data_IF_700814869860
#
_entry.id   IF_700814869860
#
_cell.length_a   1.000
_cell.length_b   1.000
_cell.length_c   1.000
_cell.angle_alpha   90.00
_cell.angle_beta   90.00
_cell.angle_gamma   90.00
#
_symmetry.space_group_name_H-M   'P 1'
#
loop_
_entity.id
_entity.type
_entity.pdbx_description
1 polymer ?
#
# COMPACT_ATOMS: atom_id res chain seq x y z
N UNK A 1 53.09 51.29 -11.10
CA UNK A 1 52.54 52.41 -10.71
C UNK A 1 51.59 51.98 -9.22
N UNK A 2 51.91 51.89 -8.11
CA UNK A 2 52.16 52.98 -6.83
C UNK A 2 51.01 53.39 -6.52
N UNK A 3 50.76 53.64 -5.26
CA UNK A 3 51.20 53.19 -3.90
C UNK A 3 50.38 53.43 -3.24
N UNK A 4 49.91 52.02 -1.83
CA UNK A 4 50.68 52.21 -0.87
C UNK A 4 50.61 53.74 0.40
N UNK A 5 49.76 53.24 1.20
CA UNK A 5 50.19 53.91 2.70
C UNK A 5 48.77 53.25 2.94
N UNK A 6 48.86 52.67 4.97
CA UNK A 6 49.71 52.79 6.12
C UNK A 6 49.31 53.18 7.45
N UNK A 7 49.28 52.34 8.15
CA UNK A 7 49.10 52.16 9.72
C UNK A 7 48.22 53.12 10.27
N UNK A 8 47.92 53.10 11.34
CA UNK A 8 48.58 52.71 12.76
C UNK A 8 48.11 52.49 14.15
N UNK A 9 48.53 51.75 15.02
CA UNK A 9 47.99 51.27 15.88
C UNK A 9 47.59 52.29 17.21
N UNK A 10 46.37 51.52 18.00
CA UNK A 10 46.77 52.14 19.58
C UNK A 10 46.57 51.05 20.59
N UNK A 11 46.80 50.79 21.52
CA UNK A 11 46.16 50.23 22.40
C UNK A 11 46.60 50.66 23.77
N UNK A 12 45.58 50.35 25.03
CA UNK A 12 45.89 50.67 26.30
C UNK A 12 44.38 49.95 27.47
N UNK A 13 44.99 49.01 27.68
CA UNK A 13 45.52 48.75 28.97
C UNK A 13 43.61 48.64 29.92
N UNK A 14 43.73 47.25 30.51
CA UNK A 14 42.86 47.17 31.88
C UNK A 14 43.65 47.68 32.97
N UNK A 15 42.86 47.90 34.03
CA UNK A 15 43.43 46.93 35.37
C UNK A 15 41.58 46.72 36.04
N UNK A 16 41.80 46.09 37.19
CA UNK A 16 42.18 44.71 37.97
C UNK A 16 40.63 44.37 38.26
N UNK A 17 41.33 42.91 39.02
CA UNK A 17 40.18 42.14 39.46
C UNK A 17 40.08 42.09 40.93
N UNK A 18 38.54 42.27 41.68
CA UNK A 18 38.58 41.67 42.55
C UNK A 18 37.19 40.47 42.82
N UNK A 19 37.99 39.42 43.42
CA UNK A 19 36.65 38.34 43.31
C UNK A 19 35.60 38.65 44.60
N UNK A 20 34.36 37.49 44.65
CA UNK A 20 33.49 37.29 45.21
C UNK A 20 33.33 36.04 45.03
N UNK A 21 33.32 34.85 45.53
CA UNK A 21 32.71 33.66 45.33
C UNK A 21 31.19 33.80 45.44
N UNK A 22 30.42 32.95 44.31
CA UNK A 22 29.28 32.50 44.60
C UNK A 22 29.00 30.81 43.94
N UNK A 23 28.67 30.31 45.02
CA UNK A 23 28.07 28.92 44.46
C UNK A 23 26.60 28.92 43.87
N UNK A 24 26.98 28.35 42.94
CA UNK A 24 25.79 28.15 42.05
C UNK A 24 25.36 26.74 41.75
N UNK A 25 24.18 26.46 42.70
CA UNK A 25 23.53 25.07 42.91
C UNK A 25 22.96 25.46 41.17
N UNK A 26 23.30 24.33 40.44
CA UNK A 26 22.72 23.71 39.28
C UNK A 26 21.50 22.51 39.68
N UNK A 27 20.33 23.37 39.69
CA UNK A 27 18.82 22.65 39.53
C UNK A 27 18.70 22.40 37.86
N UNK A 28 19.04 21.00 37.61
CA UNK A 28 18.57 20.24 36.39
C UNK A 28 16.99 20.44 36.27
N UNK A 29 16.45 21.54 35.64
CA UNK A 29 15.49 21.42 34.57
C UNK A 29 15.12 20.44 33.80
N UNK A 30 14.80 19.15 34.39
CA UNK A 30 14.37 18.04 32.62
C UNK A 30 13.27 18.92 32.04
N UNK A 31 12.92 19.32 30.74
CA UNK A 31 11.82 19.78 30.26
C UNK A 31 11.27 18.82 29.49
N UNK A 32 10.56 18.14 30.28
CA UNK A 32 9.81 16.83 29.51
C UNK A 32 9.27 17.71 28.11
N UNK A 33 9.87 17.54 26.86
CA UNK A 33 9.15 17.83 25.54
C UNK A 33 7.78 16.77 25.65
N UNK A 34 6.79 16.87 25.74
CA UNK A 34 5.22 16.09 26.08
C UNK A 34 5.03 16.48 23.83
N UNK A 35 5.09 15.76 23.59
CA UNK A 35 5.02 15.56 21.69
C UNK A 35 3.44 15.42 21.80
N UNK A 36 3.20 16.87 21.71
CA UNK A 36 1.74 17.31 21.56
C UNK A 36 1.45 16.50 19.96
N UNK A 37 0.98 15.19 19.96
CA UNK A 37 0.10 14.54 18.83
C UNK A 37 -0.70 15.27 18.57
N UNK A 38 -1.54 16.20 16.68
CA UNK A 38 -2.36 16.40 16.68
C UNK A 38 -3.34 15.23 16.43
N UNK A 39 -4.63 15.01 16.97
CA UNK A 39 -5.95 14.24 17.47
C UNK A 39 -6.06 13.81 15.78
N UNK A 40 -6.11 12.27 16.37
CA UNK A 40 -6.62 11.70 14.91
C UNK A 40 -8.16 12.37 14.87
N UNK A 41 -8.60 11.97 13.53
CA UNK A 41 -9.65 12.35 13.21
C UNK A 41 -10.84 11.11 14.08
N UNK A 42 -11.97 11.85 14.80
CA UNK A 42 -12.46 11.32 15.90
C UNK A 42 -13.77 10.00 14.93
N UNK A 43 -13.86 8.97 15.36
CA UNK A 43 -14.46 7.84 14.24
C UNK A 43 -16.14 8.68 15.33
N UNK A 44 -17.43 8.18 14.66
CA UNK A 44 -18.63 8.03 14.88
C UNK A 44 -18.37 7.91 16.34
N UNK A 45 -19.22 8.37 17.52
CA UNK A 45 -19.14 7.56 18.94
C UNK A 45 -19.84 5.77 18.82
N UNK A 46 -19.16 5.28 19.53
CA UNK A 46 -19.41 4.20 19.69
C UNK A 46 -19.02 2.99 18.05
N UNK A 47 -19.06 3.14 17.18
CA UNK A 47 -18.91 2.11 16.11
C UNK A 47 -17.84 1.62 16.26
N UNK A 48 -17.71 -0.20 16.36
CA UNK A 48 -17.28 -0.87 16.38
C UNK A 48 -16.20 -1.17 15.21
N UNK A 49 -14.95 -1.33 14.91
CA UNK A 49 -13.79 -1.13 14.11
C UNK A 49 -13.95 -2.42 13.13
N UNK A 50 -13.12 -2.90 12.05
CA UNK A 50 -13.84 -3.96 11.08
C UNK A 50 -13.51 -4.96 11.78
N UNK A 51 -12.07 -4.87 12.55
CA UNK A 51 -11.39 -6.33 12.85
C UNK A 51 -10.04 -5.15 14.17
N UNK A 52 -9.50 -5.44 15.49
CA UNK A 52 -8.62 -4.87 16.26
C UNK A 52 -7.33 -4.77 15.03
N UNK A 53 -7.10 -3.24 14.92
CA UNK A 53 -6.23 -2.35 14.59
C UNK A 53 -6.50 -2.06 13.17
N UNK A 54 -7.70 -2.00 12.55
CA UNK A 54 -8.16 -1.66 11.34
C UNK A 54 -8.41 -0.24 11.27
N UNK A 55 -7.43 0.51 10.33
CA UNK A 55 -7.24 2.00 10.11
C UNK A 55 -7.79 2.74 8.96
N UNK A 56 -7.60 4.19 8.92
CA UNK A 56 -8.35 4.71 7.78
C UNK A 56 -9.59 5.42 7.83
N UNK A 57 -10.22 5.38 6.49
CA UNK A 57 -11.34 6.45 6.60
C UNK A 57 -12.43 4.87 6.50
N UNK A 58 -12.20 3.39 6.18
CA UNK A 58 -13.18 2.08 5.76
C UNK A 58 -12.71 1.80 7.17
N UNK A 59 -12.29 2.01 8.51
CA UNK A 59 -11.73 0.90 9.75
C UNK A 59 -13.10 0.87 10.76
N UNK A 60 -14.27 1.82 10.28
CA UNK A 60 -15.21 0.92 10.53
C UNK A 60 -15.98 -0.01 9.78
N UNK A 61 -15.87 0.19 8.84
CA UNK A 61 -16.59 -0.78 7.64
C UNK A 61 -17.39 -2.12 8.55
N UNK A 62 -18.53 -2.09 8.35
CA UNK A 62 -19.30 -3.95 8.77
C UNK A 62 -18.25 -5.13 8.07
N UNK A 63 -17.92 -4.79 6.99
CA UNK A 63 -17.83 -5.66 6.10
C UNK A 63 -19.15 -7.12 6.39
N UNK A 64 -19.10 -8.19 6.46
CA UNK A 64 -19.77 -9.41 6.32
C UNK A 64 -20.16 -9.27 8.18
N UNK A 65 -19.58 -8.54 8.68
CA UNK A 65 -20.07 -8.87 10.49
C UNK A 65 -22.14 -9.30 10.32
N UNK A 66 -21.87 -9.83 11.04
CA UNK A 66 -23.33 -10.71 11.61
C UNK A 66 -24.38 -11.24 10.90
N UNK A 67 -23.76 -11.57 9.43
CA UNK A 67 -24.10 -12.32 8.21
C UNK A 67 -23.90 -13.47 8.73
N UNK A 68 -24.22 -14.38 7.23
CA UNK A 68 -24.25 -15.92 7.40
C UNK A 68 -22.45 -16.42 7.14
N UNK A 69 -22.34 -17.36 8.06
CA UNK A 69 -21.12 -17.75 7.46
C UNK A 69 -20.92 -18.89 6.26
N UNK A 70 -20.28 -18.46 4.93
CA UNK A 70 -20.11 -19.11 3.95
C UNK A 70 -19.29 -20.06 3.40
N UNK A 71 -18.75 -21.21 3.48
CA UNK A 71 -17.89 -22.35 3.36
C UNK A 71 -16.98 -22.29 1.73
N UNK A 72 -16.04 -21.87 1.80
CA UNK A 72 -15.47 -22.03 0.72
C UNK A 72 -14.81 -23.62 0.90
N UNK A 73 -15.50 -24.49 0.48
CA UNK A 73 -15.09 -26.56 0.49
C UNK A 73 -14.62 -27.02 -0.85
N UNK A 74 -14.59 -26.00 -1.78
CA UNK A 74 -13.62 -26.47 -2.92
C UNK A 74 -12.61 -25.95 -3.31
N UNK A 75 -11.46 -25.91 -4.40
CA UNK A 75 -10.66 -25.03 -5.09
C UNK A 75 -11.02 -25.25 -6.50
N UNK A 76 -12.29 -25.33 -6.60
CA UNK A 76 -12.62 -25.20 -8.13
C UNK A 76 -13.36 -23.60 -8.22
N UNK A 77 -12.89 -23.31 -9.38
CA UNK A 77 -12.71 -21.62 -9.79
C UNK A 77 -14.43 -21.49 -9.42
N UNK A 78 -15.38 -22.44 -10.06
CA UNK A 78 -16.85 -21.97 -10.09
C UNK A 78 -17.95 -23.47 -9.32
N UNK A 79 -18.75 -23.17 -8.95
CA UNK A 79 -19.77 -24.14 -8.85
C UNK A 79 -19.88 -23.89 -7.64
N UNK A 80 -20.80 -25.36 -6.47
CA UNK A 80 -21.02 -25.31 -5.52
C UNK A 80 -19.95 -25.32 -4.74
N UNK A 81 -19.76 -24.57 -3.41
CA UNK A 81 -18.89 -24.81 -2.78
C UNK A 81 -17.82 -23.80 -3.19
N UNK A 82 -17.51 -23.17 -4.10
CA UNK A 82 -16.56 -22.28 -4.24
C UNK A 82 -16.35 -21.21 -3.97
N UNK A 83 -15.55 -20.50 -4.03
CA UNK A 83 -15.41 -19.12 -4.02
C UNK A 83 -16.16 -18.09 -4.27
N UNK A 84 -16.17 -18.60 -5.82
CA UNK A 84 -16.51 -17.59 -6.55
C UNK A 84 -18.30 -17.52 -6.39
N UNK A 85 -19.16 -18.70 -6.20
CA UNK A 85 -20.16 -19.02 -5.31
C UNK A 85 -20.88 -18.09 -4.06
N UNK A 86 -19.61 -17.78 -3.11
CA UNK A 86 -19.17 -17.43 -2.28
C UNK A 86 -19.40 -15.98 -2.00
N UNK A 87 -18.70 -15.81 -3.04
CA UNK A 87 -18.82 -13.99 -2.91
C UNK A 87 -20.08 -13.36 -4.04
N UNK A 88 -20.83 -14.65 -5.11
CA UNK A 88 -22.06 -14.18 -5.36
C UNK A 88 -23.05 -13.83 -4.76
N UNK A 89 -23.02 -14.60 -3.45
CA UNK A 89 -24.24 -14.82 -2.28
C UNK A 89 -24.59 -13.09 -1.92
N UNK A 90 -26.19 -13.15 -1.80
CA UNK A 90 -26.52 -12.08 -1.50
C UNK A 90 -26.66 -11.39 -0.14
N UNK A 91 -26.64 -10.57 0.73
CA UNK A 91 -26.68 -9.88 1.76
C UNK A 91 -25.63 -10.22 2.69
N UNK A 92 -25.44 -9.66 3.97
CA UNK A 92 -24.28 -10.08 5.12
C UNK A 92 -23.69 -11.23 4.57
N UNK A 93 -21.99 -11.20 4.61
CA UNK A 93 -22.00 -13.01 4.58
C UNK A 93 -20.20 -12.71 4.98
N UNK A 94 -19.63 -13.79 5.83
CA UNK A 94 -18.37 -13.96 5.90
C UNK A 94 -18.13 -15.12 5.50
N UNK A 95 -16.81 -15.17 4.56
CA UNK A 95 -16.82 -16.56 3.73
C UNK A 95 -15.28 -16.86 4.06
N UNK A 96 -15.53 -18.05 4.43
CA UNK A 96 -14.41 -19.23 5.29
C UNK A 96 -13.86 -19.76 4.34
N UNK A 97 -12.55 -20.64 4.66
CA UNK A 97 -12.07 -21.66 4.11
C UNK A 97 -12.04 -22.46 4.70
N UNK A 98 -12.48 -23.61 4.09
CA UNK A 98 -12.14 -25.32 4.81
C UNK A 98 -11.34 -25.88 4.06
N UNK A 99 -10.70 -25.28 3.16
CA UNK A 99 -9.85 -26.03 2.18
C UNK A 99 -8.52 -24.59 2.36
N UNK A 100 -7.08 -25.16 1.91
CA UNK A 100 -6.28 -24.96 1.37
C UNK A 100 -5.40 -25.15 0.14
N UNK A 101 -4.65 -23.75 -0.37
CA UNK A 101 -4.36 -24.63 -1.90
C UNK A 101 -4.42 -23.01 -2.48
N UNK A 102 -4.84 -23.90 -3.85
CA UNK A 102 -4.25 -23.20 -5.30
C UNK A 102 -5.58 -23.06 -5.75
N UNK A 103 -6.34 -22.02 -5.89
CA UNK A 103 -7.91 -21.70 -6.58
C UNK A 103 -6.99 -21.27 -7.87
N UNK A 104 -7.16 -21.75 -9.44
CA UNK A 104 -6.94 -21.31 -10.49
C UNK A 104 -8.26 -21.13 -11.25
N UNK A 105 -8.32 -19.95 -11.47
CA UNK A 105 -9.04 -18.62 -12.14
C UNK A 105 -9.65 -18.89 -13.68
N UNK A 106 -8.40 -19.30 -14.46
CA UNK A 106 -8.46 -19.70 -15.57
C UNK A 106 -9.01 -18.82 -16.47
N UNK A 107 -8.14 -17.62 -16.23
CA UNK A 107 -7.96 -16.65 -16.97
C UNK A 107 -9.33 -15.82 -16.66
N UNK A 108 -9.76 -15.76 -15.64
CA UNK A 108 -11.15 -15.30 -15.27
C UNK A 108 -10.88 -13.94 -14.13
N UNK A 109 -11.92 -13.06 -13.94
CA UNK A 109 -11.82 -12.27 -12.97
C UNK A 109 -13.30 -12.06 -11.93
N UNK A 110 -13.05 -12.71 -10.88
CA UNK A 110 -14.12 -12.88 -9.91
C UNK A 110 -14.28 -11.70 -9.66
N UNK A 111 -15.58 -11.05 -9.96
CA UNK A 111 -16.53 -9.80 -9.59
C UNK A 111 -16.86 -9.91 -8.30
N UNK A 112 -16.80 -8.96 -7.50
CA UNK A 112 -17.54 -8.71 -5.62
C UNK A 112 -18.40 -7.39 -6.67
N UNK A 113 -20.04 -7.77 -6.38
CA UNK A 113 -20.44 -7.14 -6.71
C UNK A 113 -22.06 -6.82 -5.74
N UNK A 114 -22.04 -7.95 -4.72
CA UNK A 114 -22.69 -7.76 -3.48
C UNK A 114 -22.22 -6.94 -2.12
N UNK A 115 -22.71 -6.08 -1.60
CA UNK A 115 -22.25 -5.66 0.05
C UNK A 115 -22.13 -6.44 0.70
N UNK A 116 -21.60 -5.90 1.90
CA UNK A 116 -21.88 -6.56 3.17
C UNK A 116 -20.64 -8.16 3.12
N UNK A 117 -19.48 -7.87 2.84
CA UNK A 117 -18.65 -8.92 2.81
C UNK A 117 -17.61 -8.93 3.33
N UNK A 118 -17.14 -10.07 4.18
CA UNK A 118 -15.61 -10.57 4.71
C UNK A 118 -15.20 -11.76 4.06
N UNK A 119 -13.68 -11.27 3.62
CA UNK A 119 -13.56 -12.85 2.88
C UNK A 119 -12.21 -12.32 4.17
N UNK A 120 -12.15 -13.77 5.09
CA UNK A 120 -11.31 -14.14 6.07
C UNK A 120 -10.60 -15.26 5.72
N UNK A 121 -9.03 -15.21 4.53
CA UNK A 121 -8.57 -15.94 4.33
C UNK A 121 -7.39 -16.59 5.85
N UNK A 122 -7.48 -15.77 6.83
CA UNK A 122 -6.85 -16.37 7.68
C UNK A 122 -7.53 -17.92 8.39
N UNK A 123 -8.83 -18.37 7.99
CA UNK A 123 -9.64 -19.26 7.94
C UNK A 123 -8.66 -20.52 7.11
N UNK A 124 -8.27 -20.34 6.17
CA UNK A 124 -7.77 -21.53 5.52
C UNK A 124 -6.88 -22.20 6.02
N UNK A 125 -6.66 -23.40 6.13
CA UNK A 125 -5.68 -24.47 6.97
C UNK A 125 -4.49 -24.55 5.80
N UNK A 126 -3.89 -24.85 6.36
CA UNK A 126 -1.97 -24.44 5.69
C UNK A 126 -2.10 -25.04 4.42
N UNK A 127 -1.49 -24.65 3.28
CA UNK A 127 -0.72 -23.52 3.28
C UNK A 127 -2.01 -22.00 2.95
N UNK A 128 -2.69 -22.08 2.98
CA UNK A 128 -3.91 -21.02 3.27
C UNK A 128 -3.97 -20.88 1.66
N UNK A 129 -4.87 -20.02 1.31
CA UNK A 129 -5.34 -19.62 -0.31
C UNK A 129 -4.57 -19.06 -0.75
N UNK A 130 -4.24 -19.44 -2.26
CA UNK A 130 -3.53 -19.21 -3.62
C UNK A 130 -5.06 -18.68 -4.72
N UNK A 131 -4.46 -17.29 -5.31
CA UNK A 131 -5.71 -17.57 -6.33
C UNK A 131 -4.47 -17.27 -7.24
N UNK A 132 -4.42 -17.75 -8.61
CA UNK A 132 -3.59 -17.55 -9.44
C UNK A 132 -4.41 -18.00 -10.93
N UNK A 133 -3.62 -16.94 -12.08
CA UNK A 133 -4.42 -16.93 -13.53
C UNK A 133 -5.64 -16.22 -13.33
N UNK A 134 -6.16 -14.57 -12.89
CA UNK A 134 -6.65 -14.14 -12.92
C UNK A 134 -6.61 -13.32 -11.85
N UNK A 135 -8.10 -12.37 -11.44
CA UNK A 135 -7.60 -11.31 -10.23
C UNK A 135 -9.10 -11.14 -9.63
N UNK A 136 -9.32 -9.93 -8.49
CA UNK A 136 -10.50 -9.70 -8.13
C UNK A 136 -10.66 -8.31 -8.45
N UNK A 137 -12.49 -8.34 -8.61
CA UNK A 137 -13.03 -6.85 -8.66
C UNK A 137 -13.74 -6.80 -7.42
N UNK A 138 -13.37 -5.89 -7.31
CA UNK A 138 -14.51 -5.12 -6.18
C UNK A 138 -15.42 -3.94 -6.38
N UNK A 139 -16.48 -4.39 -7.00
CA UNK A 139 -17.75 -3.40 -7.30
C UNK A 139 -18.66 -2.52 -6.70
N UNK A 140 -18.45 -2.77 -5.28
CA UNK A 140 -19.39 -2.26 -4.50
C UNK A 140 -18.73 -2.10 -3.28
N UNK A 141 -19.65 -1.65 -2.05
CA UNK A 141 -19.00 -1.45 -0.94
C UNK A 141 -19.49 -2.25 0.85
N UNK A 142 -18.51 -1.58 1.78
CA UNK A 142 -18.12 -2.39 3.15
C UNK A 142 -17.76 -3.95 2.54
N UNK A 143 -17.11 -4.10 2.03
CA UNK A 143 -15.66 -5.21 1.72
C UNK A 143 -14.74 -5.12 2.54
N UNK A 144 -14.41 -6.29 3.16
CA UNK A 144 -12.63 -6.79 4.03
C UNK A 144 -12.83 -7.66 3.41
N UNK A 145 -11.29 -7.93 2.70
CA UNK A 145 -10.40 -8.68 2.09
C UNK A 145 -9.11 -8.95 3.34
N UNK A 146 -8.71 -10.00 3.48
CA UNK A 146 -7.66 -10.29 4.73
C UNK A 146 -7.13 -11.93 4.68
N UNK A 147 -5.61 -11.68 4.68
CA UNK A 147 -4.72 -13.40 4.34
C UNK A 147 -4.95 -14.10 2.95
N UNK A 148 -5.02 -13.57 1.73
CA UNK A 148 -5.18 -14.26 1.02
C UNK A 148 -4.11 -14.02 0.19
N UNK A 149 -3.65 -14.88 -0.88
CA UNK A 149 -2.45 -14.37 -2.22
C UNK A 149 -3.33 -14.29 -3.64
N UNK A 150 -3.01 -13.45 -4.41
CA UNK A 150 -3.35 -13.16 -5.70
C UNK A 150 -2.32 -13.37 -6.62
N UNK A 151 -2.22 -13.83 -7.46
CA UNK A 151 -0.67 -14.15 -8.25
C UNK A 151 -1.61 -14.36 -9.88
N UNK A 152 -2.02 -13.25 -10.55
CA UNK A 152 -2.09 -13.32 -11.89
C UNK A 152 -1.21 -14.01 -13.19
N UNK A 153 0.04 -13.61 -12.76
CA UNK A 153 0.86 -14.21 -13.88
C UNK A 153 0.32 -13.98 -15.58
N UNK A 154 1.37 -13.95 -16.17
CA UNK A 154 1.04 -14.51 -17.51
C UNK A 154 -0.22 -15.49 -17.87
N UNK A 155 -0.51 -16.24 -16.96
CA UNK A 155 -1.89 -16.91 -17.17
C UNK A 155 -1.53 -17.81 -18.86
N UNK A 156 -0.41 -17.81 -18.88
CA UNK A 156 -0.11 -18.90 -20.26
C UNK A 156 -0.28 -18.51 -21.66
N UNK A 157 -0.64 -16.83 -21.55
CA UNK A 157 -0.61 -15.79 -22.71
C UNK A 157 0.87 -15.54 -23.23
N UNK A 158 1.30 -15.01 -24.60
CA UNK A 158 1.91 -14.39 -24.62
C UNK A 158 2.62 -12.86 -24.45
N UNK A 159 3.63 -12.91 -25.02
CA UNK A 159 3.95 -11.27 -24.47
C UNK A 159 3.32 -10.45 -25.03
N UNK A 160 2.31 -9.05 -24.92
CA UNK A 160 1.53 -8.25 -25.65
C UNK A 160 0.08 -8.75 -26.23
N UNK A 161 -0.35 -10.06 -25.17
CA UNK A 161 -1.31 -10.62 -25.78
C UNK A 161 -2.65 -10.18 -25.37
N UNK A 162 -2.65 -8.92 -24.70
CA UNK A 162 -3.76 -8.35 -24.37
C UNK A 162 -4.41 -8.77 -22.77
N UNK A 163 -3.69 -9.33 -22.41
CA UNK A 163 -4.10 -10.05 -21.19
C UNK A 163 -3.53 -9.81 -20.36
N UNK A 164 -4.63 -8.72 -19.19
CA UNK A 164 -4.10 -7.41 -18.41
C UNK A 164 -5.16 -7.56 -17.32
N UNK A 165 -4.28 -8.47 -16.08
CA UNK A 165 -5.15 -8.05 -15.37
C UNK A 165 -4.37 -7.39 -13.64
N UNK A 166 -4.94 -6.91 -13.00
CA UNK A 166 -5.14 -6.65 -11.94
C UNK A 166 -5.20 -7.91 -10.56
N UNK A 167 -4.03 -8.02 -9.69
CA UNK A 167 -4.54 -8.86 -8.54
C UNK A 167 -5.69 -8.10 -7.34
N UNK A 168 -5.77 -7.27 -7.50
CA UNK A 168 -6.89 -6.76 -6.98
C UNK A 168 -7.32 -5.10 -7.63
N UNK A 169 -8.42 -4.85 -8.15
CA UNK A 169 -9.03 -3.54 -8.25
C UNK A 169 -10.41 -3.32 -7.30
N UNK A 170 -10.94 -2.10 -7.25
CA UNK A 170 -11.52 -1.57 -6.85
C UNK A 170 -11.99 -0.82 -8.15
N UNK A 171 -13.32 -0.86 -7.97
CA UNK A 171 -14.20 0.31 -9.46
C UNK A 171 -15.50 0.98 -9.15
N UNK A 172 -16.05 1.39 -9.63
CA UNK A 172 -17.71 2.03 -10.08
C UNK A 172 -17.79 2.62 -8.74
N UNK A 173 -17.24 3.30 -8.08
CA UNK A 173 -17.46 3.86 -6.99
C UNK A 173 -17.65 3.05 -5.31
N UNK A 174 -16.62 2.04 -5.74
CA UNK A 174 -16.56 1.02 -4.43
C UNK A 174 -16.19 2.28 -3.56
N UNK A 175 -16.59 1.95 -2.06
CA UNK A 175 -16.06 2.33 -1.05
C UNK A 175 -16.30 1.57 0.13
N UNK A 176 -15.90 1.99 1.17
CA UNK A 176 -15.21 1.32 2.63
C UNK A 176 -14.75 0.00 2.40
N UNK A 177 -13.81 0.01 1.66
CA UNK A 177 -12.91 -1.18 1.65
C UNK A 177 -11.65 -1.35 1.80
N UNK A 178 -11.81 -2.18 2.50
CA UNK A 178 -10.11 -2.69 3.58
C UNK A 178 -9.59 -3.97 2.65
N UNK A 179 -8.40 -3.41 2.18
CA UNK A 179 -7.31 -5.15 1.53
C UNK A 179 -5.95 -5.11 2.57
N UNK A 180 -6.33 -5.54 3.86
CA UNK A 180 -5.00 -6.16 4.87
C UNK A 180 -4.59 -7.30 4.29
N UNK A 181 -3.23 -7.41 4.73
CA UNK A 181 -2.52 -8.64 5.13
C UNK A 181 -2.64 -9.65 3.72
N UNK A 182 -2.64 -9.24 2.59
CA UNK A 182 -2.44 -9.29 1.36
C UNK A 182 -1.25 -9.71 0.72
N UNK A 183 -1.25 -10.82 0.00
CA UNK A 183 -0.16 -11.20 -0.76
C UNK A 183 -0.42 -10.75 -2.27
N UNK A 184 -0.17 -9.80 -3.35
CA UNK A 184 -0.16 -9.96 -4.50
C UNK A 184 1.19 -9.45 -5.48
N UNK A 185 1.09 -10.40 -6.15
CA UNK A 185 2.35 -10.80 -6.91
C UNK A 185 1.91 -11.00 -8.22
N UNK A 186 2.69 -10.62 -9.46
CA UNK A 186 3.12 -11.45 -10.61
C UNK A 186 1.68 -10.09 -11.18
N UNK A 187 1.16 -9.76 -11.11
CA UNK A 187 0.02 -8.98 -11.80
C UNK A 187 0.39 -8.49 -13.09
N UNK A 188 -0.13 -8.65 -14.15
CA UNK A 188 0.08 -7.50 -15.71
C UNK A 188 -0.16 -6.30 -16.21
N UNK A 189 -1.01 -6.03 -14.91
CA UNK A 189 -1.45 -4.73 -14.99
C UNK A 189 -0.76 -4.19 -13.33
N UNK A 190 -2.37 -3.76 -12.63
CA UNK A 190 -1.46 -3.19 -11.75
C UNK A 190 -1.62 -4.21 -9.71
N UNK A 191 -0.74 -4.75 -9.58
CA UNK A 191 -1.09 -5.11 -8.29
C UNK A 191 -2.04 -5.23 -7.17
N UNK A 192 -2.41 -4.00 -7.10
CA UNK A 192 -3.09 -3.35 -6.22
C UNK A 192 -4.40 -1.92 -6.70
N UNK A 193 -4.89 -1.69 -7.14
CA UNK A 193 -5.42 -0.57 -7.71
C UNK A 193 -6.70 -0.09 -6.85
N UNK A 194 -7.07 1.10 -6.74
CA UNK A 194 -8.80 1.73 -6.51
C UNK A 194 -8.51 2.75 -7.69
N UNK A 195 -9.96 2.36 -8.27
CA UNK A 195 -10.21 3.05 -9.85
C UNK A 195 -11.33 3.63 -9.79
N UNK A 196 -11.73 4.61 -11.18
CA UNK A 196 -12.73 5.22 -11.27
C UNK A 196 -13.49 5.42 -12.45
N UNK A 197 -14.85 5.84 -13.00
CA UNK A 197 -14.97 6.15 -14.30
C UNK A 197 -14.71 7.38 -14.62
N UNK A 198 -13.97 8.20 -13.66
CA UNK A 198 -13.36 9.63 -14.54
C UNK A 198 -14.31 10.67 -14.21
N UNK A 199 -15.36 10.51 -15.05
CA UNK A 199 -16.39 11.82 -15.54
C UNK A 199 -18.03 11.19 -15.07
N UNK A 200 -18.28 10.41 -14.26
CA UNK A 200 -19.55 9.98 -14.18
C UNK A 200 -20.18 10.77 -13.37
N UNK A 201 -20.85 11.95 -13.56
CA UNK A 201 -21.29 13.02 -12.75
C UNK A 201 -21.38 14.50 -13.40
N UNK A 202 -21.60 15.61 -13.41
CA UNK A 202 -22.38 16.80 -13.84
C UNK A 202 -21.24 17.87 -13.42
N UNK A 203 -20.29 17.13 -12.01
CA UNK A 203 -19.43 18.43 -11.75
C UNK A 203 -18.34 17.71 -11.05
N UNK A 204 -17.14 17.93 -10.44
CA UNK A 204 -15.72 17.50 -9.55
C UNK A 204 -16.36 16.78 -8.55
N UNK A 205 -17.22 17.64 -7.84
CA UNK A 205 -17.78 16.59 -6.63
C UNK A 205 -18.43 15.85 -6.51
N UNK A 206 -19.49 15.51 -7.87
CA UNK A 206 -20.23 14.17 -8.27
C UNK A 206 -19.06 13.10 -9.10
N UNK A 207 -18.08 13.50 -9.56
CA UNK A 207 -16.88 12.83 -9.88
C UNK A 207 -16.49 12.15 -8.81
N UNK A 208 -16.08 12.90 -7.77
CA UNK A 208 -15.17 11.97 -6.72
C UNK A 208 -15.90 10.86 -5.82
N UNK A 209 -17.57 11.70 -6.21
CA UNK A 209 -18.64 10.79 -5.03
C UNK A 209 -18.84 9.76 -5.49
N UNK A 210 -18.73 9.73 -6.91
CA UNK A 210 -18.98 8.34 -8.38
C UNK A 210 -17.13 7.35 -8.34
N UNK A 211 -16.21 7.88 -7.64
CA UNK A 211 -14.85 7.13 -8.10
C UNK A 211 -14.94 6.48 -6.89
N UNK A 212 -14.12 5.35 -6.57
CA UNK A 212 -13.53 4.59 -5.39
C UNK A 212 -13.26 5.66 -4.31
N UNK A 213 -13.70 5.44 -2.83
CA UNK A 213 -13.51 5.91 -1.80
C UNK A 213 -13.55 5.54 -0.31
N UNK A 214 -13.03 6.26 0.56
CA UNK A 214 -12.66 5.55 2.03
C UNK A 214 -12.05 4.09 1.64
N UNK A 215 -11.16 4.23 1.28
CA UNK A 215 -10.22 3.00 0.80
C UNK A 215 -8.96 2.63 1.88
N UNK A 216 -8.91 1.54 2.11
CA UNK A 216 -7.91 0.97 3.01
C UNK A 216 -6.87 0.04 2.30
N UNK A 217 -5.73 0.47 1.97
CA UNK A 217 -4.66 -0.74 1.91
C UNK A 217 -3.69 -0.88 2.97
N UNK A 218 -3.57 -2.00 3.48
CA UNK A 218 -2.50 -2.18 4.57
C UNK A 218 -2.11 -3.56 5.17
N UNK A 219 -0.86 -3.89 5.11
CA UNK A 219 0.19 -4.22 5.72
C UNK A 219 0.41 -5.40 4.45
N UNK A 220 -0.07 -4.90 3.05
CA UNK A 220 -0.54 -6.27 2.22
C UNK A 220 1.74 -6.20 1.40
N UNK A 221 1.91 -7.24 1.22
CA UNK A 221 3.19 -7.18 -0.10
C UNK A 221 2.71 -7.53 -1.42
N UNK A 222 3.09 -6.36 -1.83
CA UNK A 222 2.43 -5.85 -3.61
C UNK A 222 4.11 -6.00 -4.32
N UNK A 223 4.11 -7.05 -5.04
CA UNK A 223 5.72 -7.08 -5.46
C UNK A 223 5.70 -8.01 -6.64
N UNK A 224 6.91 -7.59 -7.57
CA UNK A 224 6.94 -8.59 -8.78
C UNK A 224 5.78 -8.04 -9.35
N UNK A 225 5.47 -7.20 -10.11
CA UNK A 225 4.05 -6.84 -10.76
C UNK A 225 5.18 -7.11 -12.48
N UNK A 226 4.70 -8.10 -13.43
CA UNK A 226 5.43 -8.65 -14.56
C UNK A 226 5.38 -7.60 -15.62
N UNK A 227 7.01 -7.40 -15.72
CA UNK A 227 7.39 -5.77 -16.97
C UNK A 227 6.87 -6.07 -18.56
N UNK A 228 7.81 -7.14 -18.75
CA UNK A 228 7.78 -7.75 -20.52
C UNK A 228 6.72 -8.71 -20.47
N UNK A 229 5.61 -8.69 -20.29
CA UNK A 229 4.64 -9.37 -19.90
C UNK A 229 3.39 -9.44 -20.88
N UNK A 230 2.09 -9.63 -21.06
CA UNK A 230 1.18 -10.02 -21.53
C UNK A 230 0.34 -9.22 -21.93
N UNK A 231 0.84 -7.92 -20.98
CA UNK A 231 0.04 -6.51 -21.38
C UNK A 231 0.01 -6.29 -23.12
N UNK A 232 -0.81 -5.29 -23.85
CA UNK A 232 -0.58 -4.79 -25.07
C UNK A 232 0.45 -3.73 -25.09
N UNK A 233 0.78 -3.15 -23.93
CA UNK A 233 1.09 -1.58 -24.13
C UNK A 233 2.75 -1.78 -23.74
N UNK A 234 2.70 -2.83 -23.69
CA UNK A 234 4.84 -3.50 -23.71
C UNK A 234 4.97 -3.83 -22.05
N UNK A 235 5.89 -3.14 -22.01
CA UNK A 235 6.60 -2.54 -20.47
C UNK A 235 5.59 -2.46 -19.57
N UNK A 236 5.59 -2.86 -18.45
CA UNK A 236 4.43 -2.40 -17.75
C UNK A 236 4.99 -3.14 -16.09
N UNK A 237 4.65 -3.53 -14.98
CA UNK A 237 5.13 -3.94 -13.95
C UNK A 237 4.70 -3.11 -12.84
N UNK A 238 3.37 -2.83 -12.36
CA UNK A 238 2.86 -1.72 -12.02
C UNK A 238 2.78 -2.25 -10.20
N UNK A 239 2.78 -1.55 -9.58
CA UNK A 239 1.95 -1.05 -7.71
C UNK A 239 0.46 -1.36 -7.88
N UNK A 240 0.86 0.05 -7.32
CA UNK A 240 -0.55 0.42 -6.98
C UNK A 240 -1.11 1.60 -7.61
N UNK A 241 -2.30 1.77 -8.68
CA UNK A 241 -2.82 2.80 -9.35
C UNK A 241 -3.95 3.74 -8.26
N UNK A 242 -4.02 4.71 -8.04
CA UNK A 242 -5.37 5.11 -7.35
C UNK A 242 -5.83 6.34 -8.19
N UNK A 243 -6.39 6.02 -8.96
CA UNK A 243 -6.61 6.23 -10.34
C UNK A 243 -7.19 8.12 -10.22
N UNK A 244 -8.22 8.56 -11.24
CA UNK A 244 -8.47 9.91 -11.83
C UNK A 244 -9.85 10.17 -10.46
N UNK A 245 -9.70 11.10 -9.99
CA UNK A 245 -10.56 11.04 -8.63
C UNK A 245 -11.34 10.25 -7.81
N UNK A 246 -10.24 9.49 -7.23
CA UNK A 246 -10.11 8.33 -6.28
C UNK A 246 -9.64 9.32 -4.92
N UNK A 247 -10.68 8.88 -3.72
CA UNK A 247 -10.01 9.88 -2.33
C UNK A 247 -10.36 8.81 -1.96
N UNK A 248 -9.76 9.98 -0.68
CA UNK A 248 -10.20 8.92 0.83
C UNK A 248 -9.34 7.63 1.13
N UNK A 249 -7.67 7.69 0.50
CA UNK A 249 -7.35 6.70 0.39
C UNK A 249 -5.93 6.27 1.60
N UNK A 250 -5.88 5.29 2.09
CA UNK A 250 -5.10 5.39 3.03
C UNK A 250 -4.15 3.89 2.36
N UNK A 251 -2.88 3.69 2.15
CA UNK A 251 -2.19 3.20 1.97
C UNK A 251 -0.91 2.98 3.06
N UNK A 252 -0.87 1.99 4.06
CA UNK A 252 0.05 1.81 5.14
C UNK A 252 0.71 0.53 5.25
N UNK A 253 1.73 0.54 5.64
CA UNK A 253 2.43 -0.60 6.33
C UNK A 253 2.82 -1.36 5.27
N UNK A 254 2.52 -1.49 4.00
CA UNK A 254 2.95 -2.15 2.50
C UNK A 254 4.12 -2.23 2.47
N UNK A 255 4.27 -3.68 1.87
CA UNK A 255 5.67 -3.70 0.96
C UNK A 255 5.41 -3.52 -0.65
N UNK A 256 5.91 -3.05 -1.34
CA UNK A 256 6.24 -2.71 -2.50
C UNK A 256 7.65 -2.98 -2.84
N UNK A 257 8.16 -4.06 -3.34
CA UNK A 257 8.92 -5.03 -4.04
C UNK A 257 9.29 -5.13 -5.45
N UNK A 258 10.17 -4.59 -6.18
CA UNK A 258 10.41 -5.24 -7.17
C UNK A 258 9.52 -4.70 -8.59
N UNK A 259 8.80 -3.70 -8.32
CA UNK A 259 8.10 -3.28 -9.53
C UNK A 259 8.44 -1.98 -9.78
N UNK A 260 8.43 -1.82 -11.32
CA UNK A 260 8.85 -0.95 -12.48
C UNK A 260 8.44 0.78 -11.93
N UNK A 261 7.06 0.92 -11.84
CA UNK A 261 6.63 2.59 -11.12
C UNK A 261 5.21 1.58 -10.52
N UNK A 262 4.65 2.76 -10.35
CA UNK A 262 3.37 2.90 -9.42
C UNK A 262 3.55 2.40 -8.02
N UNK A 263 4.71 3.02 -6.95
CA UNK A 263 4.42 2.60 -5.62
C UNK A 263 4.29 3.54 -4.51
N UNK A 264 3.00 4.11 -4.52
CA UNK A 264 2.03 4.17 -5.83
C UNK A 264 2.55 5.08 -6.86
N UNK A 265 0.97 5.55 -7.46
CA UNK A 265 1.22 6.57 -8.54
C UNK A 265 -0.38 6.78 -8.01
N UNK A 266 -0.55 8.23 -7.63
CA UNK A 266 -1.55 8.80 -7.36
C UNK A 266 -2.05 9.89 -8.89
N UNK A 267 -3.11 9.76 -9.63
CA UNK A 267 -3.41 10.09 -11.53
C UNK A 267 -5.11 11.16 -11.03
N UNK A 268 -4.36 12.28 -12.03
CA UNK A 268 -5.80 12.84 -12.25
C UNK A 268 -6.63 13.27 -11.17
N UNK A 269 -6.15 14.25 -9.89
CA UNK A 269 -6.74 14.78 -9.20
C UNK A 269 -7.16 13.55 -7.61
N UNK A 270 -6.77 12.23 -7.73
CA UNK A 270 -6.89 11.74 -6.85
C UNK A 270 -6.19 12.30 -5.25
N UNK A 271 -6.63 11.68 -4.64
CA UNK A 271 -6.20 12.37 -2.84
C UNK A 271 -6.50 10.90 -2.33
N UNK A 272 -5.37 11.12 -0.91
CA UNK A 272 -4.68 9.97 0.08
C UNK A 272 -3.39 10.31 0.94
N UNK A 273 -3.01 9.39 1.34
CA UNK A 273 -2.34 9.23 2.60
C UNK A 273 -1.40 8.15 2.00
N UNK A 274 -0.05 8.27 2.00
CA UNK A 274 1.11 7.08 2.19
C UNK A 274 1.75 7.76 2.71
N UNK A 275 1.94 6.25 4.04
CA UNK A 275 2.32 5.91 5.28
C UNK A 275 3.01 5.04 5.90
N UNK A 276 4.37 4.91 6.26
CA UNK A 276 5.09 3.93 7.25
C UNK A 276 4.61 2.62 6.00
N UNK A 277 5.19 2.77 4.26
CA UNK A 277 5.39 2.08 3.80
C UNK A 277 6.58 1.52 3.18
N UNK A 278 7.01 0.16 2.53
CA UNK A 278 8.95 -0.14 2.58
C UNK A 278 8.78 -0.01 1.19
N UNK A 279 9.28 0.55 0.28
CA UNK A 279 9.13 0.54 -1.34
C UNK A 279 10.71 -0.20 -1.22
N UNK A 280 11.31 -1.02 -2.19
CA UNK A 280 12.29 -1.83 -2.20
C UNK A 280 12.59 -2.34 -4.00
N UNK A 281 13.83 -1.83 -4.44
CA UNK A 281 13.69 -2.23 -5.54
C UNK A 281 12.85 -1.74 -6.81
N UNK A 282 12.30 -0.23 -6.69
CA UNK A 282 11.51 0.37 -7.79
C UNK A 282 12.48 0.60 -8.81
N UNK A 283 11.80 0.24 -9.67
CA UNK A 283 12.18 0.57 -10.82
C UNK A 283 13.00 2.25 -11.46
N UNK A 284 11.70 2.41 -12.41
CA UNK A 284 11.73 4.12 -12.82
C UNK A 284 10.97 5.20 -11.92
N UNK A 285 10.21 4.65 -11.21
CA UNK A 285 9.54 5.02 -10.22
C UNK A 285 8.98 5.02 -8.43
N UNK A 286 9.43 5.38 -7.90
CA UNK A 286 8.82 4.60 -6.67
C UNK A 286 7.14 5.74 -6.42
N UNK A 287 7.04 6.79 -5.10
CA UNK A 287 5.83 7.32 -5.18
C UNK A 287 5.69 8.05 -6.82
N UNK A 288 4.71 8.43 -7.14
CA UNK A 288 4.45 9.71 -7.82
C UNK A 288 3.31 10.35 -8.69
N UNK A 289 3.18 11.51 -8.94
CA UNK A 289 1.49 11.70 -9.27
C UNK A 289 1.72 12.25 -10.42
N UNK A 290 0.46 12.04 -11.40
CA UNK A 290 0.14 12.78 -12.97
C UNK A 290 -1.24 12.85 -13.10
N UNK A 291 -1.44 13.88 -14.26
CA UNK A 291 -2.63 13.95 -14.94
C UNK A 291 -2.34 13.70 -16.62
N UNK A 292 -2.69 13.19 -17.07
CA UNK A 292 -2.39 12.66 -18.63
C UNK A 292 -3.47 13.20 -19.02
N UNK A 293 -3.69 14.67 -19.70
CA UNK A 293 -4.16 16.19 -20.40
C UNK A 293 -5.12 15.00 -21.57
N UNK A 294 -4.90 14.09 -22.22
CA UNK A 294 -5.83 13.44 -23.61
C UNK A 294 -6.94 12.71 -22.71
N UNK A 295 -6.60 12.41 -21.88
CA UNK A 295 -7.65 11.37 -21.01
C UNK A 295 -9.05 11.97 -20.15
N UNK A 296 -8.57 13.55 -20.42
CA UNK A 296 -9.23 14.48 -19.19
C UNK A 296 -10.60 15.28 -20.38
N UNK A 297 -10.37 14.90 -22.31
CA UNK A 297 -11.33 15.20 -22.93
C UNK A 297 -11.63 16.59 -22.81
N UNK A 298 -10.84 17.68 -22.04
CA UNK A 298 -11.14 19.02 -22.08
C UNK A 298 -11.68 19.35 -20.68
N UNK A 299 -12.06 18.38 -19.92
CA UNK A 299 -12.27 18.88 -18.55
C UNK A 299 -11.65 19.70 -18.31
N UNK A 300 -11.78 20.50 -16.96
CA UNK A 300 -11.23 21.30 -16.33
C UNK A 300 -10.01 20.38 -15.19
N UNK A 301 -9.02 20.41 -15.29
CA UNK A 301 -8.03 19.39 -14.28
C UNK A 301 -8.19 19.79 -12.53
N UNK A 302 -8.33 18.34 -12.39
CA UNK A 302 -8.20 18.72 -10.73
C UNK A 302 -6.80 18.50 -10.28
N UNK A 303 -6.66 19.39 -8.63
CA UNK A 303 -5.68 19.20 -8.35
C UNK A 303 -5.43 17.81 -7.62
N UNK A 304 -4.26 16.92 -7.77
CA UNK A 304 -4.27 15.86 -6.69
C UNK A 304 -3.84 16.34 -4.98
N UNK A 305 -4.02 15.16 -4.26
CA UNK A 305 -3.51 15.31 -2.96
C UNK A 305 -2.90 14.64 -2.63
N UNK A 306 -1.34 14.38 -2.09
CA UNK A 306 -0.71 13.29 -1.45
C UNK A 306 0.30 13.71 0.03
N UNK A 307 -0.41 12.95 0.67
CA UNK A 307 0.07 13.15 2.01
C UNK A 307 1.27 11.77 2.01
N UNK A 308 2.74 11.73 1.94
CA UNK A 308 3.64 11.07 2.61
C UNK A 308 4.60 11.20 3.84
N UNK A 309 4.42 10.26 5.01
CA UNK A 309 4.72 10.09 6.04
C UNK A 309 5.55 9.10 6.26
N UNK A 310 6.66 9.26 7.11
CA UNK A 310 7.69 7.87 7.63
C UNK A 310 7.92 6.74 6.44
N UNK A 311 7.48 6.74 5.12
CA UNK A 311 7.92 5.95 3.80
C UNK A 311 9.77 5.38 3.56
N UNK A 312 9.49 4.33 3.37
CA UNK A 312 11.45 4.01 3.40
C UNK A 312 11.53 3.79 1.89
N UNK A 313 12.60 3.96 1.73
CA UNK A 313 12.58 3.67 -0.32
C UNK A 313 14.45 3.29 0.12
N UNK A 314 14.29 2.23 -0.44
CA UNK A 314 15.39 1.45 -0.49
C UNK A 314 15.55 0.99 -2.09
N UNK A 315 17.01 1.92 -3.07
CA UNK A 315 17.25 1.20 -3.75
C UNK A 315 17.78 -0.06 -4.33
N UNK A 316 17.42 -0.92 -5.06
CA UNK A 316 17.91 -2.45 -5.34
C UNK A 316 18.48 -2.30 -6.80
N UNK A 317 18.48 -3.65 -7.21
CA UNK A 317 19.76 -3.95 -8.67
C UNK A 317 19.12 -3.24 -9.83
N UNK A 318 17.54 -3.08 -9.81
CA UNK A 318 16.65 -2.77 -10.88
C UNK A 318 16.01 -1.09 -11.34
N UNK A 319 17.00 -0.41 -9.86
CA UNK A 319 16.60 1.06 -9.51
C UNK A 319 17.30 2.13 -10.05
N UNK A 320 16.21 2.35 -11.29
CA UNK A 320 17.37 3.62 -11.86
C UNK A 320 17.24 5.16 -11.01
N UNK A 321 17.91 5.48 -11.75
CA UNK A 321 17.96 7.55 -10.82
C UNK A 321 16.80 7.53 -10.69
N UNK A 322 16.33 8.01 -9.36
CA UNK A 322 14.97 8.64 -9.14
C UNK A 322 15.00 9.17 -7.83
N UNK A 323 14.03 9.67 -7.49
CA UNK A 323 13.34 10.83 -6.41
C UNK A 323 12.50 9.87 -5.28
N UNK A 324 12.61 10.08 -4.42
CA UNK A 324 11.38 9.17 -3.54
C UNK A 324 9.88 9.68 -4.08
N UNK A 325 10.01 10.99 -4.48
CA UNK A 325 7.94 11.61 -5.01
C UNK A 325 8.94 12.22 -6.58
N UNK A 326 8.38 11.64 -7.38
CA UNK A 326 8.33 12.35 -8.86
C UNK A 326 6.66 12.93 -9.28
N UNK A 327 6.80 13.86 -10.06
CA UNK A 327 5.94 14.48 -10.70
C UNK A 327 5.97 14.65 -12.14
N UNK A 328 4.59 14.41 -13.19
CA UNK A 328 4.86 14.11 -14.42
C UNK A 328 3.19 14.59 -14.67
N UNK A 329 2.58 14.99 -16.15
CA UNK A 329 1.84 14.91 -16.63
C UNK A 329 1.36 16.33 -16.95
N UNK A 330 0.11 16.44 -16.76
CA UNK A 330 -0.23 18.20 -16.38
C UNK A 330 -1.16 19.23 -15.43
N UNK A 331 -1.52 17.83 -14.52
CA UNK A 331 -2.20 18.36 -13.30
C UNK A 331 -1.22 18.75 -11.95
N UNK A 332 -1.65 19.93 -11.73
CA UNK A 332 -1.54 20.29 -10.14
C UNK A 332 -1.56 19.29 -9.52
N UNK A 333 -0.70 19.23 -8.30
CA UNK A 333 -0.83 18.28 -6.58
C UNK A 333 -0.12 19.33 -5.57
N UNK A 334 -1.16 18.86 -4.22
CA UNK A 334 -0.74 19.53 -3.01
C UNK A 334 0.18 18.29 -2.17
N UNK A 335 1.68 18.25 -2.22
CA UNK A 335 2.29 17.00 -1.52
C UNK A 335 2.32 17.60 -0.26
N UNK A 336 2.33 16.97 0.87
CA UNK A 336 3.09 16.62 2.52
C UNK A 336 3.80 16.03 2.25
N UNK A 337 4.82 16.25 2.92
CA UNK A 337 5.89 15.19 3.27
C UNK A 337 6.60 15.33 4.39
N UNK A 338 6.88 14.34 5.33
CA UNK A 338 7.36 14.29 6.56
C UNK A 338 8.20 12.71 7.03
N UNK A 339 9.08 12.98 7.66
CA UNK A 339 10.16 11.74 7.99
C UNK A 339 10.61 10.75 7.07
N UNK A 340 10.48 11.01 5.76
CA UNK A 340 10.47 10.09 4.65
C UNK A 340 11.72 9.70 4.44
N UNK A 341 12.59 8.65 4.21
CA UNK A 341 13.94 8.11 3.70
C UNK A 341 13.97 7.19 2.26
N UNK A 342 14.42 7.99 1.90
CA UNK A 342 14.95 7.56 0.18
C UNK A 342 16.86 7.66 0.50
N UNK A 343 17.30 6.10 0.14
CA UNK A 343 18.84 5.78 0.03
C UNK A 343 18.95 4.73 -0.97
N UNK A 344 19.75 4.60 -1.66
CA UNK A 344 20.93 4.10 -2.71
C UNK A 344 21.29 2.51 -2.20
N UNK A 345 21.71 2.01 -2.98
CA UNK A 345 21.91 0.70 -2.59
C UNK A 345 23.61 0.39 -1.65
N UNK A 346 23.69 1.89 -1.04
CA UNK A 346 25.32 2.37 -0.35
C UNK A 346 24.71 2.69 0.47
N UNK A 347 23.73 2.97 0.73
CA UNK A 347 22.67 3.99 2.07
C UNK A 347 23.11 5.42 1.97
N UNK A 348 23.74 6.00 1.03
CA UNK A 348 23.31 7.70 0.36
C UNK A 348 22.24 8.22 0.27
N UNK A 349 22.10 9.19 0.91
CA UNK A 349 20.50 9.96 0.70
C UNK A 349 20.29 9.95 -0.76
N UNK A 350 18.99 9.59 -1.23
CA UNK A 350 18.68 10.43 -2.80
C UNK A 350 17.70 11.22 -2.66
N UNK A 351 17.23 11.82 -3.24
CA UNK A 351 16.33 13.24 -3.90
C UNK A 351 15.29 12.84 -2.90
N UNK A 352 14.68 13.80 -2.38
CA UNK A 352 13.10 13.84 -2.04
C UNK A 352 12.22 13.61 -3.03
N UNK A 353 12.24 15.12 -4.05
CA UNK A 353 11.12 15.25 -5.27
C UNK A 353 11.97 15.52 -6.73
N UNK A 354 11.40 14.68 -7.56
CA UNK A 354 11.92 15.29 -9.14
C UNK A 354 10.71 14.94 -9.89
N UNK A 355 11.27 15.32 -11.05
CA UNK A 355 9.81 15.10 -12.36
C UNK A 355 10.38 14.60 -13.38
N UNK A 356 9.66 13.75 -14.29
CA UNK A 356 9.98 12.97 -15.06
C UNK A 356 9.34 13.68 -16.78
N UNK A 357 9.04 14.64 -16.60
CA UNK A 357 7.94 15.06 -17.48
C UNK A 357 8.38 16.64 -17.19
N UNK A 358 8.45 17.42 -18.56
CA UNK A 358 9.07 19.32 -18.96
C UNK A 358 7.72 19.94 -18.64
N UNK A 359 6.45 19.41 -18.47
CA UNK A 359 5.09 20.23 -18.58
C UNK A 359 5.14 21.12 -17.04
N UNK A 360 4.13 22.35 -17.00
CA UNK A 360 4.82 23.05 -16.35
C UNK A 360 3.88 22.95 -15.24
N UNK A 361 3.54 21.14 -14.20
CA UNK A 361 2.97 21.35 -13.03
C UNK A 361 3.36 21.64 -12.25
N UNK A 362 2.56 21.89 -11.08
CA UNK A 362 2.66 22.74 -9.93
C UNK A 362 2.97 21.74 -8.86
N UNK A 363 3.85 21.71 -7.97
CA UNK A 363 3.70 20.99 -6.64
C UNK A 363 3.57 21.92 -5.41
N UNK A 364 2.97 22.18 -4.51
CA UNK A 364 2.53 23.20 -3.56
C UNK A 364 2.36 21.89 -2.48
N UNK A 365 3.25 22.82 -1.78
CA UNK A 365 3.63 22.09 0.01
C UNK A 365 2.70 22.87 0.66
N UNK A 366 1.47 22.11 1.68
CA UNK A 366 0.95 22.87 2.39
C UNK A 366 1.73 23.14 3.98
N UNK A 367 1.97 23.95 3.98
CA UNK A 367 2.66 24.15 5.96
C UNK A 367 1.65 23.66 7.11
N UNK A 368 0.82 23.62 6.63
CA UNK A 368 0.03 22.55 8.15
C UNK A 368 0.10 21.16 7.57
N UNK A 369 0.62 20.29 9.08
CA UNK A 369 0.50 19.13 8.50
C UNK A 369 -1.15 18.15 8.32
N UNK A 370 -1.56 17.30 7.44
CA UNK A 370 -2.98 17.26 7.11
C UNK A 370 -3.16 15.96 8.71
N UNK A 371 -4.37 15.98 8.81
CA UNK A 371 -4.56 15.22 10.02
C UNK A 371 -3.94 14.01 9.64
N UNK A 372 -4.11 13.31 10.59
CA UNK A 372 -3.83 11.70 10.65
C UNK A 372 -4.67 10.64 10.42
N UNK A 373 -4.93 9.92 9.32
CA UNK A 373 -6.37 8.97 9.46
C UNK A 373 -6.33 8.47 10.81
N UNK A 374 -7.71 7.53 10.87
CA UNK A 374 -7.60 7.11 12.22
C UNK A 374 -6.88 5.77 12.62
N UNK A 375 -7.04 5.81 13.45
CA UNK A 375 -5.73 4.49 14.09
C UNK A 375 -4.49 4.39 13.27
N UNK A 376 -3.93 5.20 12.46
CA UNK A 376 -2.61 5.22 12.06
C UNK A 376 -1.58 5.96 13.34
N UNK A 377 -0.69 4.94 13.41
CA UNK A 377 0.25 4.84 14.39
C UNK A 377 1.68 5.55 13.01
N UNK A 378 2.21 6.66 13.25
CA UNK A 378 3.00 7.35 12.65
C UNK A 378 4.28 6.52 13.17
N UNK A 379 5.34 5.45 12.47
CA UNK A 379 6.42 5.57 12.99
C UNK A 379 7.28 5.66 12.55
N UNK A 380 8.30 6.40 12.73
CA UNK A 380 9.76 6.55 12.64
C UNK A 380 10.75 5.95 11.77
N UNK A 381 10.85 6.59 10.09
CA UNK A 381 11.24 5.63 9.32
C UNK A 381 12.39 5.00 9.49
N UNK A 382 13.11 5.17 10.40
CA UNK A 382 14.11 4.30 10.68
C UNK A 382 13.43 2.61 11.39
N UNK A 383 11.92 2.89 11.60
CA UNK A 383 11.98 1.42 12.19
C UNK A 383 10.79 1.08 11.49
N UNK A 384 10.24 1.45 10.31
CA UNK A 384 9.26 0.98 9.16
C UNK A 384 9.61 0.29 8.45
N UNK A 385 11.10 -0.05 7.86
CA UNK A 385 11.68 -1.47 7.60
C UNK A 385 11.33 -2.61 8.16
N UNK A 386 11.86 -2.89 9.68
CA UNK A 386 11.72 -3.77 10.43
C UNK A 386 10.07 -4.24 11.29
N UNK A 387 9.04 -3.41 10.85
CA UNK A 387 8.22 -3.11 11.12
C UNK A 387 7.19 -3.89 9.89
N UNK A 388 7.46 -3.35 8.72
CA UNK A 388 6.82 -4.38 7.35
C UNK A 388 6.85 -5.42 6.57
N UNK A 389 8.77 -5.66 7.44
CA UNK A 389 9.20 -6.88 7.35
C UNK A 389 8.49 -7.76 8.02
N UNK A 390 7.97 -7.49 9.07
CA UNK A 390 7.50 -8.26 10.21
C UNK A 390 5.99 -8.80 9.64
N UNK A 391 5.02 -7.86 9.36
CA UNK A 391 4.10 -7.72 8.99
C UNK A 391 3.43 -8.05 7.42
N UNK A 392 4.06 -6.80 6.82
CA UNK A 392 3.14 -7.15 5.49
C UNK A 392 2.95 -8.68 4.80
N UNK A 393 2.42 -8.67 4.13
CA UNK A 393 1.75 -9.92 3.24
C UNK A 393 0.75 -10.83 3.96
N UNK A 394 0.24 -11.80 3.34
CA UNK A 394 -0.82 -12.88 3.62
C UNK A 394 -0.18 -13.54 4.71
N UNK A 395 -1.28 -13.86 6.15
CA UNK A 395 -0.68 -14.96 7.04
C UNK A 395 0.73 -14.94 7.36
N UNK A 396 1.45 -13.76 8.12
CA UNK A 396 2.93 -13.08 8.25
C UNK A 396 3.31 -14.53 9.19
N UNK A 397 2.65 -14.73 10.38
CA UNK A 397 2.88 -16.25 10.99
C UNK A 397 3.07 -17.30 10.22
N UNK A 398 2.76 -17.25 8.95
CA UNK A 398 2.82 -18.94 8.09
C UNK A 398 2.84 -18.96 6.50
N UNK A 399 3.92 -17.74 6.43
CA UNK A 399 4.29 -17.52 4.57
C UNK A 399 4.92 -18.14 3.77
N UNK A 400 3.97 -18.60 2.81
CA UNK A 400 4.96 -19.48 1.64
C UNK A 400 6.15 -19.27 1.73
N UNK A 401 6.47 -20.19 0.60
CA UNK A 401 7.66 -20.10 -0.09
C UNK A 401 8.18 -18.57 -0.92
N UNK A 402 7.37 -18.22 -1.43
CA UNK A 402 7.10 -16.82 -2.32
C UNK A 402 6.92 -15.81 -1.73
N UNK A 403 6.63 -15.72 -0.91
CA UNK A 403 6.32 -14.31 0.08
C UNK A 403 7.82 -14.55 0.89
N UNK A 404 7.94 -15.33 1.33
CA UNK A 404 9.43 -16.06 2.16
C UNK A 404 10.89 -15.44 1.31
N UNK A 405 11.05 -15.85 0.33
CA UNK A 405 11.48 -15.22 -1.18
C UNK A 405 11.62 -13.84 -1.39
N UNK A 406 10.81 -13.12 -1.23
CA UNK A 406 10.41 -11.53 -2.00
C UNK A 406 10.97 -11.00 -0.44
N UNK A 407 10.71 -11.24 0.76
CA UNK A 407 11.06 -10.86 2.23
C UNK A 407 12.70 -11.04 2.11
N UNK A 408 12.93 -12.16 2.17
CA UNK A 408 14.55 -12.43 1.94
C UNK A 408 15.39 -11.19 0.92
N UNK A 409 14.71 -11.45 -0.29
CA UNK A 409 15.62 -10.61 -1.25
C UNK A 409 15.37 -9.41 -0.52
N UNK A 410 14.35 -8.85 0.06
CA UNK A 410 14.34 -7.10 0.28
C UNK A 410 15.48 -6.98 1.10
N UNK A 411 15.33 -8.27 2.35
CA UNK A 411 16.15 -7.79 3.69
C UNK A 411 17.89 -7.95 2.76
N UNK A 412 17.70 -8.68 2.21
CA UNK A 412 19.70 -8.83 1.88
C UNK A 412 19.98 -8.06 0.54
N UNK A 413 18.93 -7.12 0.15
CA UNK A 413 19.36 -6.64 -0.59
C UNK A 413 19.05 -6.75 -2.67
N UNK A 414 18.98 -8.46 -2.60
CA UNK A 414 18.80 -8.83 -3.81
C UNK A 414 17.86 -9.12 -4.78
N UNK A 415 17.16 -9.62 -5.66
CA UNK A 415 15.98 -9.49 -6.08
C UNK A 415 15.60 -8.73 -7.02
N UNK A 416 15.32 -8.42 -8.34
CA UNK A 416 15.18 -7.71 -9.55
C UNK A 416 13.77 -7.78 -9.86
N UNK A 417 13.01 -6.91 -10.78
CA UNK A 417 12.22 -6.64 -11.57
C UNK A 417 12.12 -8.31 -12.93
N UNK A 418 11.16 -8.38 -12.71
CA UNK A 418 10.82 -9.72 -13.68
C UNK A 418 9.98 -9.58 -15.12
N UNK A 419 10.10 -10.71 -16.23
CA UNK A 419 8.98 -10.84 -17.08
C UNK A 419 7.97 -11.33 -16.60
N UNK A 420 8.41 -12.59 -16.05
CA UNK A 420 7.65 -14.27 -16.18
C UNK A 420 7.67 -14.16 -15.05
N UNK A 421 6.78 -14.80 -14.08
CA UNK A 421 6.97 -15.75 -12.64
C UNK A 421 7.54 -16.80 -13.00
N UNK A 422 7.29 -17.39 -14.15
CA UNK A 422 8.34 -18.47 -14.87
C UNK A 422 9.88 -18.44 -13.80
N UNK A 423 10.45 -17.32 -13.94
CA UNK A 423 12.20 -16.63 -13.90
C UNK A 423 12.14 -16.92 -12.25
N UNK A 424 11.12 -17.09 -11.17
CA UNK A 424 10.80 -17.33 -10.01
C UNK A 424 10.37 -18.33 -9.28
N UNK A 425 10.32 -19.56 -9.95
CA UNK A 425 9.97 -20.19 -10.06
C UNK A 425 8.12 -21.32 -10.36
N UNK A 426 7.52 -20.15 -11.05
CA UNK A 426 6.48 -20.05 -11.35
C UNK A 426 5.37 -20.12 -10.05
N UNK A 427 4.26 -20.90 -11.09
CA UNK A 427 3.03 -20.55 -9.89
C UNK A 427 3.10 -21.74 -8.52
N UNK A 428 2.38 -21.31 -7.72
CA UNK A 428 2.49 -22.39 -6.08
C UNK A 428 2.01 -23.67 -6.96
N UNK A 429 2.35 -24.90 -6.35
CA UNK A 429 2.14 -26.02 -6.10
C UNK A 429 2.10 -26.62 -4.84
N UNK A 430 0.64 -26.24 -4.20
CA UNK A 430 0.35 -26.91 -2.92
C UNK A 430 -0.44 -28.15 -3.19
N UNK A 431 -0.02 -29.51 -2.19
CA UNK A 431 -1.25 -30.45 -2.10
C UNK A 431 -2.60 -29.70 -1.67
N UNK A 432 -3.66 -29.82 -2.11
CA UNK A 432 -4.78 -29.40 -1.53
C UNK A 432 -5.32 -29.90 0.26
N UNK A 433 -5.12 -29.55 1.15
CA UNK A 433 -5.62 -29.27 2.43
C UNK A 433 -7.06 -29.56 2.92
N UNK A 434 -7.50 -30.04 3.76
CA UNK A 434 -8.89 -29.84 4.32
C UNK A 434 -9.15 -29.81 5.58
N UNK A 435 -9.82 -28.54 6.29
CA UNK A 435 -10.15 -28.44 7.46
C UNK A 435 -11.37 -27.94 8.03
N UNK A 436 -12.34 -28.52 8.69
CA UNK A 436 -13.70 -27.79 8.93
C UNK A 436 -13.85 -26.72 9.50
N UNK A 437 -14.29 -25.18 9.38
CA UNK A 437 -14.44 -24.20 10.50
C UNK A 437 -15.31 -24.23 11.49
N UNK A 438 -14.26 -24.04 12.48
CA UNK A 438 -15.45 -24.12 13.87
C UNK A 438 -15.42 -23.33 14.28
N UNK A 439 -16.90 -22.45 13.92
CA UNK A 439 -17.02 -21.29 14.64
C UNK A 439 -16.56 -20.32 15.92
N UNK A 440 -16.35 -21.68 16.97
CA UNK A 440 -15.68 -21.18 18.60
C UNK A 440 -14.86 -20.74 18.80
N UNK A 441 -13.88 -20.96 17.91
CA UNK A 441 -12.59 -20.60 17.86
C UNK A 441 -12.35 -19.43 17.17
N UNK A 442 -13.30 -18.55 16.80
CA UNK A 442 -12.90 -17.70 16.40
C UNK A 442 -13.94 -16.30 16.78
N UNK A 443 -13.68 -15.28 17.07
CA UNK A 443 -14.75 -14.11 16.97
C UNK A 443 -15.10 -13.89 15.72
N UNK A 444 -16.77 -14.23 15.75
CA UNK A 444 -17.27 -13.71 14.43
C UNK A 444 -17.57 -12.77 13.49
N UNK A 445 -17.51 -11.49 15.21
CA UNK A 445 -17.58 -10.38 15.33
C UNK A 445 -16.33 -9.18 14.12
N UNK A 446 -15.01 -10.24 14.14
CA UNK A 446 -13.96 -9.34 13.89
C UNK A 446 -12.97 -10.88 12.52
N UNK A 447 -13.35 -11.71 13.24
CA UNK A 447 -12.79 -12.63 12.32
C UNK A 447 -11.33 -12.75 12.94
N UNK A 448 -10.66 -13.07 14.45
CA UNK A 448 -9.82 -13.01 14.86
C UNK A 448 -9.81 -14.31 15.68
N UNK A 449 -8.65 -14.71 15.68
CA UNK A 449 -8.82 -16.37 15.80
C UNK A 449 -8.64 -16.14 17.51
N UNK A 450 -8.96 -17.15 18.34
CA UNK A 450 -9.36 -16.76 20.01
C UNK A 450 -8.30 -17.99 20.35
N UNK A 451 -7.90 -19.03 19.60
CA UNK A 451 -6.86 -19.56 20.01
C UNK A 451 -5.63 -19.15 18.37
N UNK A 452 -4.15 -19.91 19.37
CA UNK A 452 -2.86 -19.00 18.46
C UNK A 452 -3.12 -20.21 17.31
N UNK A 453 -3.08 -19.39 15.90
CA UNK A 453 -3.11 -20.13 14.58
C UNK A 453 -1.83 -21.15 14.42
N UNK A 454 -1.28 -22.33 13.74
CA UNK A 454 -0.09 -23.17 14.10
C UNK A 454 0.65 -22.07 13.06
N UNK A 455 2.04 -21.82 13.48
CA UNK A 455 2.85 -20.63 13.14
C UNK A 455 3.96 -21.64 12.29
N UNK A 456 4.34 -21.30 10.88
CA UNK A 456 5.93 -22.28 10.40
C UNK A 456 6.88 -20.92 10.88
N UNK A 457 8.39 -21.72 10.93
CA UNK A 457 9.40 -21.42 11.65
C UNK A 457 9.75 -19.93 10.94
N UNK A 458 10.33 -18.95 11.55
CA UNK A 458 10.58 -17.48 11.05
C UNK A 458 11.41 -17.54 10.41
N UNK A 459 11.93 -16.66 9.55
CA UNK A 459 12.93 -16.43 8.29
C UNK A 459 13.85 -16.19 9.18
N UNK A 460 15.18 -17.13 9.02
CA UNK A 460 16.18 -16.57 9.67
C UNK A 460 17.14 -15.53 8.89
#
# INVERSE_FOLDING_TARGET
MSQKAGCERAAAEAPPRRGRHWAWLAAGLLALMAATGVPAAEAPDGAALAFPGAQGWAAHTPGGRGGRIIRVTTLAASGPGSFAEAVAATGPRIVVFEVGGVIDLQRQEVRISEPYLTIAGQTAPQPGISFIRGGLIIATHDVVVRHIRVRPGEAGAGKMAGVDFDAITTVRGARDVIVDHCSLTWATDENLSASSTRFHGESEREWMQNASRRITFSNNLLAEGLANATHAKGEHSKGSLIHDHVNDVLIVGNLYAHNYERNPLFKGGARGQVINNLIYDPGQRALHYNLIAEEWLGHPYSSGQMVARGNVMRAGPSTQELALFMVGGSGDVEYYAEDNLAVDRLGRALPQEGRYTTTPVRVSHPRQAPPVPFGVRLLPSSQVQDAVIANAGARPWDRDDIDRRILADTIEGRGKIIDSENEVGGYPRHAPTKQSFVPEDWDLATMEPLKPLPRRAPLK
#
